data_IF_695752972485
#
_entry.id   IF_695752972485
#
_cell.length_a   1.000
_cell.length_b   1.000
_cell.length_c   1.000
_cell.angle_alpha   90.00
_cell.angle_beta   90.00
_cell.angle_gamma   90.00
#
_symmetry.space_group_name_H-M   'P 1'
#
loop_
_entity.id
_entity.type
_entity.pdbx_description
1 polymer ?
#
# COMPACT_ATOMS: atom_id res chain seq x y z
N UNK A 1 4.88 16.41 19.21
CA UNK A 1 4.56 16.83 17.51
C UNK A 1 3.84 18.04 17.58
N UNK A 2 3.16 18.56 18.34
CA UNK A 2 2.27 19.56 18.32
C UNK A 2 3.34 21.21 17.96
N UNK A 3 4.43 21.26 18.63
CA UNK A 3 5.82 22.02 18.66
C UNK A 3 6.65 21.96 17.00
N UNK A 4 6.56 20.96 16.34
CA UNK A 4 6.82 20.89 15.05
C UNK A 4 5.82 20.74 14.04
N UNK A 5 4.45 21.70 14.45
CA UNK A 5 3.19 22.41 13.30
C UNK A 5 2.32 20.58 13.12
N UNK A 6 2.29 19.88 14.09
CA UNK A 6 1.79 18.86 13.80
C UNK A 6 0.07 18.99 14.49
N UNK A 7 -0.91 18.91 14.19
CA UNK A 7 -2.71 18.78 14.98
C UNK A 7 -3.14 17.81 14.42
N UNK A 8 -3.96 17.55 16.06
CA UNK A 8 -4.96 16.05 15.29
C UNK A 8 -6.78 16.75 15.66
N UNK A 9 -7.53 15.94 15.24
CA UNK A 9 -8.75 16.27 16.06
C UNK A 9 -9.16 15.23 17.69
N UNK A 10 -8.09 14.12 17.70
CA UNK A 10 -8.09 13.90 19.08
C UNK A 10 -6.61 13.16 19.45
N UNK A 11 -6.00 13.97 20.58
CA UNK A 11 -4.57 13.10 20.34
C UNK A 11 -4.82 11.39 21.00
N UNK A 12 -5.85 11.53 22.23
CA UNK A 12 -5.96 10.11 22.47
C UNK A 12 -6.46 9.16 21.42
N UNK A 13 -6.59 9.54 20.17
CA UNK A 13 -6.92 8.70 19.08
C UNK A 13 -5.39 8.42 18.56
N UNK A 14 -4.35 8.37 18.53
CA UNK A 14 -3.25 8.41 18.18
C UNK A 14 -2.35 7.25 18.88
N UNK A 15 -2.14 6.17 18.60
CA UNK A 15 -1.00 5.26 19.21
C UNK A 15 0.51 5.26 18.56
N UNK A 16 1.35 4.88 19.10
CA UNK A 16 2.73 5.14 18.94
C UNK A 16 3.15 3.92 19.42
N UNK A 17 4.15 3.13 18.58
CA UNK A 17 5.04 1.73 18.50
C UNK A 17 5.84 2.37 19.60
N UNK A 18 6.70 1.53 19.70
CA UNK A 18 8.25 1.62 20.43
C UNK A 18 9.24 1.57 19.43
N UNK A 19 10.09 2.39 19.84
CA UNK A 19 10.92 3.15 19.11
C UNK A 19 10.22 4.87 18.07
N UNK A 20 9.10 4.97 18.15
CA UNK A 20 8.93 6.04 17.83
C UNK A 20 9.57 7.42 18.41
N UNK A 21 9.95 8.20 17.10
CA UNK A 21 10.48 9.78 18.04
C UNK A 21 9.35 11.02 17.23
N UNK A 22 9.18 11.99 18.02
CA UNK A 22 8.14 13.07 17.81
C UNK A 22 8.88 13.95 16.67
N UNK A 23 10.59 13.66 16.85
CA UNK A 23 11.64 14.51 15.73
C UNK A 23 11.35 14.44 14.19
N UNK A 24 10.85 13.26 13.76
CA UNK A 24 10.58 13.05 12.46
C UNK A 24 9.26 13.20 12.07
N UNK A 25 8.45 13.83 12.74
CA UNK A 25 6.74 14.31 12.08
C UNK A 25 6.81 15.65 12.26
N UNK A 26 6.75 16.18 11.20
CA UNK A 26 6.41 17.38 11.14
C UNK A 26 5.46 18.00 10.14
N UNK A 27 4.65 19.03 10.46
CA UNK A 27 3.53 19.73 9.41
C UNK A 27 2.32 18.41 9.24
N UNK A 28 2.17 17.50 10.29
CA UNK A 28 1.34 16.29 10.03
C UNK A 28 -0.08 16.83 10.62
N UNK A 29 -1.22 16.20 10.36
CA UNK A 29 -2.85 16.17 10.74
C UNK A 29 -2.69 14.72 10.79
N UNK A 30 -3.73 14.32 11.72
CA UNK A 30 -4.54 13.59 12.22
C UNK A 30 -5.31 13.07 12.68
N UNK A 31 -6.28 12.15 12.12
CA UNK A 31 -7.84 12.03 12.20
C UNK A 31 -8.11 11.13 12.00
N UNK A 32 -8.94 10.61 13.15
CA UNK A 32 -9.38 9.41 13.67
C UNK A 32 -8.41 8.67 14.59
N UNK A 33 -8.42 7.49 14.11
CA UNK A 33 -7.72 6.16 14.68
C UNK A 33 -5.99 6.64 13.85
N UNK A 34 -4.86 6.87 14.61
CA UNK A 34 -4.00 6.59 14.01
C UNK A 34 -2.94 5.55 14.56
N UNK A 35 -2.43 4.68 14.58
CA UNK A 35 -0.83 4.07 14.78
C UNK A 35 0.35 4.02 13.89
N UNK A 36 1.03 4.74 14.54
CA UNK A 36 2.70 5.14 14.02
C UNK A 36 3.65 3.87 14.51
N UNK A 37 3.96 3.20 14.16
CA UNK A 37 5.97 2.61 13.68
C UNK A 37 6.64 3.26 14.33
N UNK A 38 7.85 2.60 14.38
CA UNK A 38 9.09 3.37 15.11
C UNK A 38 9.93 3.98 13.68
N UNK A 39 10.43 5.17 13.70
CA UNK A 39 10.54 6.35 12.58
C UNK A 39 12.51 6.91 12.90
N UNK A 40 12.77 7.79 12.04
CA UNK A 40 13.97 8.20 12.35
C UNK A 40 15.20 7.32 11.33
N UNK A 41 14.79 6.03 11.15
CA UNK A 41 15.61 4.99 10.48
C UNK A 41 16.10 5.60 9.01
N UNK A 42 17.31 5.24 8.32
CA UNK A 42 17.65 5.78 6.97
C UNK A 42 17.27 4.74 5.95
N UNK A 43 16.20 5.73 5.31
CA UNK A 43 15.82 5.36 3.85
C UNK A 43 16.76 5.84 2.83
N UNK A 44 17.27 4.81 1.88
CA UNK A 44 17.36 5.23 0.53
C UNK A 44 16.92 5.42 -0.45
N UNK A 45 16.77 6.40 -1.01
CA UNK A 45 15.61 6.69 -2.04
C UNK A 45 16.42 6.29 -3.83
N UNK A 46 15.82 6.08 -4.59
CA UNK A 46 16.01 6.74 -6.03
C UNK A 46 17.57 7.32 -6.38
N UNK A 47 18.29 6.93 -6.74
CA UNK A 47 19.54 7.97 -7.37
C UNK A 47 20.98 8.30 -5.79
N UNK A 48 20.48 7.07 -4.74
CA UNK A 48 21.31 6.87 -3.81
C UNK A 48 21.36 8.03 -2.59
N UNK A 49 19.93 9.18 -2.64
CA UNK A 49 19.88 9.59 -1.57
C UNK A 49 19.72 9.32 -0.79
N UNK A 50 19.65 9.74 0.97
CA UNK A 50 19.13 8.92 2.02
C UNK A 50 18.88 9.79 2.57
N UNK A 51 17.28 9.64 2.93
CA UNK A 51 16.61 10.57 4.02
C UNK A 51 16.53 9.63 5.35
N UNK A 52 15.71 10.21 6.16
CA UNK A 52 15.38 9.81 7.64
C UNK A 52 13.73 9.41 6.99
N UNK A 53 13.18 7.82 7.95
CA UNK A 53 11.56 8.12 8.05
C UNK A 53 10.72 8.50 8.78
N UNK A 54 10.02 8.58 8.33
CA UNK A 54 8.98 9.69 9.33
C UNK A 54 7.76 10.26 8.46
N UNK A 55 7.16 11.07 9.17
CA UNK A 55 5.48 11.69 8.21
C UNK A 55 6.02 13.74 8.43
N UNK A 56 5.87 13.70 6.97
CA UNK A 56 6.44 15.38 6.50
C UNK A 56 5.08 15.80 5.57
N UNK A 57 4.61 17.06 6.03
CA UNK A 57 3.67 17.32 5.43
C UNK A 57 2.44 16.70 4.99
N UNK A 58 2.01 15.56 6.03
CA UNK A 58 0.69 15.01 5.51
C UNK A 58 -0.19 14.87 6.36
N UNK A 59 -1.54 14.68 5.26
CA UNK A 59 -2.87 14.07 6.37
C UNK A 59 -3.27 13.42 6.67
N UNK A 60 -3.10 12.25 7.85
CA UNK A 60 -3.37 10.49 7.88
C UNK A 60 -4.74 10.83 8.66
N UNK A 61 -5.80 9.72 7.84
CA UNK A 61 -7.22 9.77 8.69
C UNK A 61 -7.79 7.97 8.94
N UNK A 62 -7.33 7.72 9.70
CA UNK A 62 -7.57 6.09 9.98
C UNK A 62 -6.22 5.47 9.76
N UNK A 63 -5.24 5.27 10.04
CA UNK A 63 -4.25 4.81 9.36
C UNK A 63 -3.46 4.27 9.83
N UNK A 64 -2.73 2.58 9.81
CA UNK A 64 -1.57 2.10 10.54
C UNK A 64 -0.68 2.12 9.67
N UNK A 65 0.96 2.34 10.64
CA UNK A 65 1.88 3.12 9.93
C UNK A 65 2.37 2.35 10.58
N UNK A 66 3.88 1.15 9.84
CA UNK A 66 4.53 0.67 9.68
C UNK A 66 6.12 1.19 10.12
N UNK A 67 6.98 0.40 10.76
CA UNK A 67 8.26 0.87 11.05
C UNK A 67 9.39 1.23 9.85
N UNK A 68 9.97 2.52 10.06
CA UNK A 68 10.76 2.35 9.13
C UNK A 68 10.04 3.26 7.94
N UNK A 69 8.95 3.70 8.01
CA UNK A 69 8.33 4.16 6.36
C UNK A 69 8.75 5.82 6.47
N UNK A 70 8.67 6.28 4.98
CA UNK A 70 8.77 7.80 4.93
C UNK A 70 7.42 8.33 4.15
N UNK A 71 6.65 9.36 4.94
CA UNK A 71 5.39 9.97 3.82
C UNK A 71 5.69 10.79 4.26
N UNK A 72 5.60 11.85 2.71
CA UNK A 72 5.95 13.15 2.75
C UNK A 72 5.07 13.82 1.19
N UNK A 73 4.91 14.88 1.99
CA UNK A 73 4.10 15.53 0.86
C UNK A 73 2.84 14.71 0.19
N UNK A 74 1.99 14.54 1.23
CA UNK A 74 0.59 13.68 0.32
C UNK A 74 -0.28 15.24 0.81
N UNK A 75 -0.84 16.17 -0.58
CA UNK A 75 -1.51 16.93 -1.04
C UNK A 75 -2.40 17.22 -0.90
N UNK A 76 -3.65 16.14 -0.58
CA UNK A 76 -5.06 16.21 0.63
C UNK A 76 -4.96 15.61 1.93
N UNK A 77 -4.72 14.37 1.47
CA UNK A 77 -4.97 13.32 2.81
C UNK A 77 -4.96 12.14 2.31
N UNK A 78 -4.23 10.73 3.48
CA UNK A 78 -4.23 9.82 2.76
C UNK A 78 -5.36 9.03 4.36
N UNK A 79 -6.07 8.14 3.69
CA UNK A 79 -7.22 7.56 4.65
C UNK A 79 -7.22 5.98 4.61
N UNK A 80 -7.54 5.09 5.77
CA UNK A 80 -8.13 3.97 5.55
C UNK A 80 -6.73 3.09 4.82
N UNK A 81 -5.90 2.91 5.73
CA UNK A 81 -4.31 2.49 4.78
C UNK A 81 -3.74 2.14 5.96
N UNK A 82 -3.53 0.33 5.59
CA UNK A 82 -2.31 0.00 6.36
C UNK A 82 -1.09 -0.15 5.57
N UNK A 83 0.22 1.41 5.86
CA UNK A 83 1.25 1.13 5.48
C UNK A 83 2.43 0.03 5.93
N UNK A 84 3.03 -0.40 5.24
CA UNK A 84 3.84 -1.81 5.74
C UNK A 84 4.81 -1.29 6.15
N UNK A 85 6.00 -1.67 6.85
CA UNK A 85 7.35 -1.49 6.84
C UNK A 85 8.18 -1.23 6.10
N UNK A 86 8.59 0.09 5.94
CA UNK A 86 9.59 0.58 4.87
C UNK A 86 9.27 1.06 3.46
N UNK A 87 8.00 1.01 3.87
CA UNK A 87 7.16 1.82 2.77
C UNK A 87 7.68 3.77 2.63
N UNK A 88 8.25 4.10 0.77
CA UNK A 88 8.08 5.39 0.64
C UNK A 88 6.64 5.75 0.01
N UNK A 89 6.09 6.42 0.44
CA UNK A 89 5.13 7.16 -0.51
C UNK A 89 5.52 9.15 -0.45
N UNK A 90 5.77 9.32 -1.27
CA UNK A 90 5.85 10.77 -1.84
C UNK A 90 5.14 11.72 -2.83
N UNK A 91 4.78 12.43 -2.73
CA UNK A 91 4.38 13.64 -3.78
C UNK A 91 3.40 12.97 -4.34
N UNK A 92 2.17 12.45 -3.20
CA UNK A 92 1.19 12.27 -3.75
C UNK A 92 -0.15 12.94 -3.65
N UNK A 93 -0.91 13.08 -4.48
CA UNK A 93 -1.93 14.37 -4.06
C UNK A 93 -3.07 13.41 -3.35
N UNK A 94 -3.89 12.61 -3.51
CA UNK A 94 -4.54 11.54 -2.43
C UNK A 94 -4.07 10.36 -2.65
N UNK A 95 -4.49 9.33 -1.34
CA UNK A 95 -4.80 8.16 -1.40
C UNK A 95 -5.80 7.56 -0.47
N UNK A 96 -6.83 7.15 -0.82
CA UNK A 96 -8.12 6.52 -0.25
C UNK A 96 -8.54 5.07 -0.39
N UNK A 97 -9.06 4.78 0.48
CA UNK A 97 -9.79 3.55 -0.51
C UNK A 97 -11.27 3.77 0.07
N UNK A 98 -11.99 3.71 -0.79
CA UNK A 98 -13.78 3.36 -0.24
C UNK A 98 -14.45 1.72 -0.54
N UNK A 99 -14.68 1.75 0.49
CA UNK A 99 -14.89 0.46 0.74
C UNK A 99 -14.18 -0.91 0.86
N UNK A 100 -14.90 -2.24 0.25
CA UNK A 100 -13.49 -2.72 -0.05
C UNK A 100 -12.60 -2.79 -1.02
N UNK A 101 -11.58 -3.29 -0.98
CA UNK A 101 -10.81 -3.30 -2.29
C UNK A 101 -9.47 -4.18 -2.57
N UNK A 102 -9.37 -5.21 -3.31
CA UNK A 102 -8.11 -6.01 -3.62
C UNK A 102 -7.31 -5.59 -4.36
N UNK A 103 -7.04 -4.30 -4.65
CA UNK A 103 -5.76 -3.54 -5.35
C UNK A 103 -5.97 -4.20 -6.66
N UNK A 104 -7.04 -4.77 -7.25
CA UNK A 104 -6.83 -5.46 -8.88
C UNK A 104 -6.55 -6.95 -8.22
N UNK A 105 -6.37 -7.63 -7.39
CA UNK A 105 -5.66 -8.30 -7.41
C UNK A 105 -7.13 -9.65 -7.49
N UNK A 106 -6.90 -10.91 -8.42
CA UNK A 106 -8.33 -11.36 -8.75
C UNK A 106 -9.07 -10.57 -9.60
N UNK A 107 -8.90 -9.89 -10.47
CA UNK A 107 -9.38 -9.18 -11.58
C UNK A 107 -9.12 -9.48 -12.53
N UNK A 108 -10.01 -10.34 -13.54
CA UNK A 108 -9.95 -10.97 -14.74
C UNK A 108 -9.32 -9.52 -15.91
N UNK A 109 -8.73 -10.47 -16.65
CA UNK A 109 -8.03 -9.41 -17.53
C UNK A 109 -8.30 -10.38 -19.04
N UNK A 110 -8.87 -9.78 -20.18
CA UNK A 110 -8.89 -10.64 -21.68
C UNK A 110 -7.74 -10.05 -22.35
N UNK A 111 -6.64 -11.29 -22.35
CA UNK A 111 -5.51 -11.04 -23.38
C UNK A 111 -5.76 -11.74 -24.52
N UNK A 112 -5.48 -10.90 -26.00
CA UNK A 112 -5.18 -10.99 -27.30
C UNK A 112 -6.70 -12.08 -27.20
N UNK A 113 -7.26 -12.28 -27.43
CA UNK A 113 -9.00 -12.65 -27.23
C UNK A 113 -9.73 -12.43 -28.02
N UNK A 114 -9.97 -12.32 -29.62
CA UNK A 114 -11.17 -12.34 -30.26
C UNK A 114 -12.99 -13.32 -29.69
N UNK A 115 -12.36 -14.17 -29.32
CA UNK A 115 -13.55 -15.11 -28.91
C UNK A 115 -13.44 -15.71 -26.86
N UNK A 116 -12.79 -14.59 -26.21
CA UNK A 116 -12.99 -15.34 -24.88
C UNK A 116 -12.45 -16.42 -24.44
N UNK A 117 -11.99 -16.59 -23.63
CA UNK A 117 -11.76 -17.77 -22.67
C UNK A 117 -10.13 -17.97 -22.35
N UNK A 118 -9.18 -16.71 -22.78
CA UNK A 118 -8.31 -16.42 -22.63
C UNK A 118 -7.99 -15.14 -21.22
N UNK A 119 -8.85 -15.02 -20.56
CA UNK A 119 -8.56 -14.47 -19.57
C UNK A 119 -7.31 -14.62 -18.57
N UNK A 120 -7.08 -13.97 -18.22
CA UNK A 120 -6.11 -13.80 -16.89
C UNK A 120 -6.16 -13.27 -15.33
N UNK A 121 -6.29 -13.83 -14.57
CA UNK A 121 -6.70 -12.98 -13.39
C UNK A 121 -4.96 -11.90 -12.84
N UNK A 122 -4.79 -10.97 -12.46
CA UNK A 122 -3.92 -10.24 -12.22
C UNK A 122 -4.20 -10.47 -10.99
N UNK A 123 -2.87 -10.41 -10.04
CA UNK A 123 -2.34 -10.44 -8.77
C UNK A 123 -0.63 -10.34 -8.98
N UNK A 124 -0.62 -10.04 -7.84
CA UNK A 124 0.93 -9.65 -7.30
C UNK A 124 1.97 -10.21 -7.76
N UNK A 125 1.77 -11.57 -7.42
CA UNK A 125 2.62 -12.90 -7.92
C UNK A 125 2.53 -13.04 -9.25
N UNK A 126 2.20 -12.73 -10.31
CA UNK A 126 1.75 -12.94 -11.40
C UNK A 126 2.86 -12.85 -12.28
N UNK A 127 3.57 -14.11 -12.74
CA UNK A 127 4.52 -14.19 -13.91
C UNK A 127 4.20 -13.97 -15.64
N UNK A 128 4.88 -14.10 -16.17
CA UNK A 128 5.26 -14.11 -17.33
C UNK A 128 4.71 -15.61 -17.72
N UNK A 129 5.27 -16.59 -17.09
CA UNK A 129 4.87 -18.01 -16.91
C UNK A 129 3.43 -18.51 -16.82
N UNK A 130 2.91 -17.86 -15.55
CA UNK A 130 1.40 -17.95 -15.11
C UNK A 130 0.63 -17.76 -16.49
N UNK A 131 1.26 -16.43 -16.56
CA UNK A 131 -0.06 -15.79 -17.61
C UNK A 131 -0.09 -16.71 -19.15
N UNK A 132 1.26 -17.14 -19.47
CA UNK A 132 1.06 -17.86 -20.67
C UNK A 132 0.36 -19.49 -20.69
N UNK A 133 0.61 -20.50 -19.07
CA UNK A 133 -0.06 -21.37 -18.87
C UNK A 133 -1.39 -20.83 -18.95
N UNK A 134 -2.06 -20.29 -18.44
CA UNK A 134 -3.37 -19.49 -18.30
C UNK A 134 -3.81 -19.41 -20.04
N UNK A 135 -3.20 -18.33 -20.63
CA UNK A 135 -3.88 -18.30 -21.73
C UNK A 135 -3.87 -19.15 -22.92
N UNK A 136 -2.62 -19.91 -22.47
CA UNK A 136 -2.28 -20.89 -23.38
C UNK A 136 -2.56 -22.19 -23.84
N UNK A 137 -2.72 -22.81 -22.36
CA UNK A 137 -2.90 -23.92 -21.98
C UNK A 137 -4.44 -24.49 -21.77
N UNK A 138 -5.41 -23.56 -22.26
CA UNK A 138 -6.61 -23.78 -22.40
C UNK A 138 -7.46 -24.89 -22.62
N UNK A 139 -7.14 -25.57 -23.19
CA UNK A 139 -7.34 -26.77 -23.72
C UNK A 139 -7.15 -28.29 -22.87
N UNK A 140 -6.15 -27.54 -21.57
CA UNK A 140 -6.02 -27.94 -20.19
C UNK A 140 -6.72 -28.05 -19.31
N UNK A 141 -7.84 -27.92 -19.46
CA UNK A 141 -9.15 -27.38 -18.13
C UNK A 141 -9.09 -27.53 -16.59
N UNK A 142 -8.63 -29.14 -16.40
CA UNK A 142 -8.11 -29.10 -15.20
C UNK A 142 -6.80 -28.80 -14.32
N UNK A 143 -5.92 -28.21 -15.57
CA UNK A 143 -4.85 -27.48 -15.20
C UNK A 143 -5.16 -26.08 -14.49
N UNK A 144 -5.74 -25.26 -16.13
CA UNK A 144 -6.10 -23.96 -15.89
C UNK A 144 -6.44 -23.95 -14.40
N UNK A 145 -8.11 -24.35 -14.22
CA UNK A 145 -9.10 -24.62 -13.08
C UNK A 145 -8.20 -24.60 -11.86
N UNK A 146 -7.59 -25.65 -11.91
CA UNK A 146 -6.71 -25.60 -10.71
C UNK A 146 -5.81 -24.83 -9.90
N UNK A 147 -5.10 -23.72 -11.14
CA UNK A 147 -4.25 -22.85 -11.24
C UNK A 147 -5.39 -21.67 -10.49
N UNK A 148 -6.00 -20.97 -11.62
CA UNK A 148 -7.55 -20.50 -11.30
C UNK A 148 -7.79 -20.37 -9.82
N UNK A 149 -7.86 -21.09 -9.31
CA UNK A 149 -8.18 -21.96 -7.58
C UNK A 149 -7.64 -21.58 -7.25
N UNK A 150 -5.71 -21.33 -7.49
CA UNK A 150 -4.76 -21.46 -6.32
C UNK A 150 -4.44 -19.66 -6.09
N UNK A 151 -5.17 -18.72 -7.19
CA UNK A 151 -5.27 -17.53 -7.19
C UNK A 151 -5.93 -16.87 -6.80
N UNK A 152 -7.36 -17.42 -7.17
CA UNK A 152 -8.37 -16.75 -6.26
C UNK A 152 -8.40 -17.26 -4.26
N UNK A 153 -8.07 -17.99 -4.34
CA UNK A 153 -7.26 -18.24 -2.63
C UNK A 153 -6.22 -17.74 -1.80
N UNK A 154 -5.36 -17.27 -2.69
CA UNK A 154 -4.01 -16.01 -3.11
C UNK A 154 -5.02 -14.79 -2.37
N UNK A 155 -6.26 -14.41 -3.29
CA UNK A 155 -6.18 -12.93 -3.85
C UNK A 155 -6.86 -12.63 -2.77
N UNK A 156 -8.11 -13.49 -1.86
CA UNK A 156 -8.81 -13.20 -0.70
C UNK A 156 -7.98 -12.79 1.14
#
# INVERSE_FOLDING_TARGET
MQAQGCTSDSWDSIEVGEGFRTDFVRDAHFGGKVRLGANGTPVELPGGVVRRSGIYRAALHDCTVGDGVLIANVGRYMARYDVEDGAVIENVGQIICDGRSSFGNGVEVATINEAGGREVPIYDGLTAQIAYVLAMYRHRTRTVERLRGLIARYAE
#
